data_IF_355360293199
#
_entry.id   IF_355360293199
#
_cell.length_a   1.000
_cell.length_b   1.000
_cell.length_c   1.000
_cell.angle_alpha   90.00
_cell.angle_beta   90.00
_cell.angle_gamma   90.00
#
_symmetry.space_group_name_H-M   'P 1'
#
loop_
_entity.id
_entity.type
_entity.pdbx_description
1 polymer ?
#
# COMPACT_ATOMS: atom_id res chain seq x y z
N UNK A 1 26.21 10.22 -6.89
CA UNK A 1 25.46 9.25 -7.77
C UNK A 1 24.60 8.48 -7.11
N UNK A 2 24.30 7.97 -6.16
CA UNK A 2 23.42 7.56 -5.27
C UNK A 2 22.35 8.68 -4.45
N UNK A 3 22.98 9.65 -4.05
CA UNK A 3 21.90 10.87 -3.67
C UNK A 3 21.43 10.95 -5.35
N UNK A 4 22.21 11.87 -6.07
CA UNK A 4 21.39 11.65 -7.42
C UNK A 4 20.37 11.01 -7.46
N UNK A 5 20.49 9.24 -7.99
CA UNK A 5 19.83 8.28 -8.07
C UNK A 5 18.14 8.72 -6.88
N UNK A 6 18.67 8.91 -6.13
CA UNK A 6 17.68 9.06 -4.66
C UNK A 6 16.54 10.67 -5.18
N UNK A 7 17.19 11.18 -5.29
CA UNK A 7 16.58 12.51 -6.16
C UNK A 7 16.03 12.51 -6.69
N UNK A 8 16.32 11.99 -7.80
CA UNK A 8 15.09 11.54 -9.19
C UNK A 8 13.98 10.35 -9.04
N UNK A 9 14.02 9.55 -7.90
CA UNK A 9 12.91 9.17 -7.29
C UNK A 9 12.08 10.08 -6.63
N UNK A 10 12.50 11.35 -5.67
CA UNK A 10 11.91 12.17 -5.59
C UNK A 10 10.89 12.71 -6.02
N UNK A 11 12.27 13.37 -6.99
CA UNK A 11 11.21 14.42 -8.72
C UNK A 11 10.12 13.67 -9.20
N UNK A 12 10.33 11.99 -9.43
CA UNK A 12 9.25 11.21 -10.22
C UNK A 12 7.57 12.02 -9.94
N UNK A 13 7.63 12.07 -8.87
CA UNK A 13 5.83 12.79 -8.35
C UNK A 13 5.71 14.24 -9.19
N UNK A 14 6.77 15.28 -9.39
CA UNK A 14 6.34 16.20 -10.13
C UNK A 14 5.90 16.32 -11.61
N UNK A 15 7.32 15.08 -12.07
CA UNK A 15 6.33 14.30 -13.58
C UNK A 15 5.16 14.52 -13.84
N UNK A 16 4.46 14.31 -13.39
CA UNK A 16 2.65 13.86 -13.38
C UNK A 16 2.30 14.83 -13.81
N UNK A 17 0.91 14.50 -14.13
CA UNK A 17 0.01 15.28 -15.43
C UNK A 17 -0.28 16.39 -14.24
N UNK A 18 -1.14 17.38 -14.20
CA UNK A 18 -1.24 18.41 -13.49
C UNK A 18 -2.55 17.75 -12.80
N UNK A 19 -4.09 17.42 -13.33
CA UNK A 19 -4.86 17.00 -12.82
C UNK A 19 -4.99 15.77 -12.04
N UNK A 20 -3.48 14.77 -12.22
CA UNK A 20 -3.13 13.79 -11.40
C UNK A 20 -2.50 14.52 -9.66
N UNK A 21 -1.78 15.52 -9.95
CA UNK A 21 -0.80 15.77 -8.76
C UNK A 21 -2.27 16.80 -7.99
N UNK A 22 -3.51 17.35 -8.83
CA UNK A 22 -4.55 18.08 -8.04
C UNK A 22 -5.10 17.03 -7.03
N UNK A 23 -5.37 15.95 -7.85
CA UNK A 23 -5.96 14.66 -6.62
C UNK A 23 -5.42 13.98 -5.24
N UNK A 24 -3.79 13.99 -6.02
CA UNK A 24 -3.06 13.38 -5.41
C UNK A 24 -1.55 13.76 -4.54
N UNK A 25 -1.71 15.27 -4.56
CA UNK A 25 -1.37 16.15 -3.75
C UNK A 25 -0.86 15.57 -2.27
N UNK A 26 0.92 15.22 -2.59
CA UNK A 26 1.15 14.76 -1.21
C UNK A 26 1.60 13.31 -1.11
N UNK A 27 0.99 12.38 -2.36
CA UNK A 27 1.05 11.08 -2.12
C UNK A 27 2.42 10.71 -2.50
N UNK A 28 3.05 9.85 -2.17
CA UNK A 28 4.39 8.85 -2.73
C UNK A 28 3.94 8.27 -4.25
N UNK A 29 4.94 8.28 -4.92
CA UNK A 29 5.01 7.71 -6.19
C UNK A 29 5.08 5.69 -5.64
N UNK A 30 5.54 5.42 -4.58
CA UNK A 30 5.91 4.05 -4.14
C UNK A 30 7.06 3.48 -5.02
N UNK A 31 7.94 4.32 -5.37
CA UNK A 31 8.96 3.57 -5.88
C UNK A 31 10.20 2.51 -4.55
N UNK A 32 10.04 1.44 -4.87
CA UNK A 32 10.71 0.54 -3.97
C UNK A 32 12.45 0.63 -4.60
N UNK A 33 12.68 0.48 -2.98
CA UNK A 33 13.86 0.09 -3.24
C UNK A 33 14.74 -0.86 -2.23
N UNK A 34 15.29 -1.64 -2.24
CA UNK A 34 15.31 -3.11 -1.54
C UNK A 34 16.37 -2.85 -1.48
N UNK A 35 17.06 -3.50 -0.36
CA UNK A 35 18.84 -3.46 0.43
C UNK A 35 18.82 -4.74 0.98
N UNK A 36 19.96 -5.38 0.93
CA UNK A 36 20.14 -6.32 1.77
C UNK A 36 19.63 -7.54 1.54
N UNK A 37 18.94 -8.77 2.28
CA UNK A 37 18.69 -9.78 1.90
C UNK A 37 19.63 -11.16 1.78
N UNK A 38 18.93 -12.10 1.25
CA UNK A 38 20.27 -13.44 0.85
C UNK A 38 19.82 -13.90 -1.01
N UNK A 39 21.23 -14.12 -0.83
CA UNK A 39 20.96 -14.51 -2.71
C UNK A 39 20.69 -16.58 -2.39
N UNK A 40 20.40 -16.84 -3.60
CA UNK A 40 20.06 -18.01 -4.11
C UNK A 40 20.94 -19.22 -3.32
N UNK A 41 21.82 -18.55 -3.33
CA UNK A 41 23.29 -19.66 -2.42
C UNK A 41 23.44 -19.35 -1.18
N UNK A 42 22.69 -18.54 -0.29
CA UNK A 42 22.64 -18.39 0.94
C UNK A 42 23.28 -17.05 1.50
N UNK A 43 24.43 -16.48 1.25
CA UNK A 43 24.88 -15.63 1.30
C UNK A 43 24.42 -14.45 1.05
N UNK A 44 24.56 -13.82 2.54
CA UNK A 44 23.55 -12.24 2.55
C UNK A 44 24.22 -11.28 0.76
N UNK A 45 23.27 -10.23 0.70
CA UNK A 45 23.82 -9.75 -0.43
C UNK A 45 24.14 -8.11 0.46
N UNK A 46 24.62 -7.94 1.46
CA UNK A 46 24.90 -6.37 2.04
C UNK A 46 25.97 -6.68 1.03
N UNK A 47 26.12 -5.09 0.59
CA UNK A 47 27.24 -4.66 -0.18
C UNK A 47 27.61 -2.96 0.59
N UNK A 48 28.39 -2.33 -0.24
CA UNK A 48 29.33 -0.60 0.28
C UNK A 48 27.89 -0.15 -0.41
N UNK A 49 27.33 -0.62 -1.44
CA UNK A 49 26.17 0.36 -1.90
C UNK A 49 25.06 0.68 -0.79
N UNK A 50 24.43 -0.68 -0.24
CA UNK A 50 22.92 -0.65 0.54
C UNK A 50 23.78 0.38 1.72
N UNK A 51 25.22 0.35 2.41
CA UNK A 51 25.15 1.69 3.01
C UNK A 51 25.46 2.75 2.26
N UNK A 52 25.41 2.94 1.75
CA UNK A 52 25.56 4.31 0.80
C UNK A 52 24.14 4.61 0.26
N UNK A 53 23.21 3.31 0.10
CA UNK A 53 21.38 4.10 0.57
C UNK A 53 21.11 4.45 1.84
N UNK A 54 21.55 3.56 2.88
CA UNK A 54 21.23 4.04 3.89
C UNK A 54 21.42 5.67 4.33
N UNK A 55 22.97 5.94 3.92
CA UNK A 55 23.16 6.83 4.38
C UNK A 55 23.02 8.40 3.70
N UNK A 56 22.21 7.93 2.30
CA UNK A 56 21.66 8.75 1.50
C UNK A 56 20.74 9.91 2.21
N UNK A 57 20.00 8.50 3.65
CA UNK A 57 18.72 9.21 4.27
C UNK A 57 19.30 10.59 5.38
N UNK A 58 20.39 10.60 5.88
CA UNK A 58 21.27 11.45 6.44
C UNK A 58 21.36 12.73 5.39
N UNK A 59 22.41 12.66 4.44
CA UNK A 59 22.44 13.07 3.30
C UNK A 59 21.19 14.46 2.68
N UNK A 60 20.25 13.25 2.53
CA UNK A 60 18.98 14.30 2.04
C UNK A 60 17.87 14.44 2.69
N UNK A 61 18.41 14.11 4.31
CA UNK A 61 17.11 14.23 4.89
C UNK A 61 16.25 13.05 4.56
N UNK A 62 15.36 12.87 5.48
CA UNK A 62 14.13 11.67 5.93
C UNK A 62 13.02 11.70 4.37
N UNK A 63 12.52 11.17 3.81
CA UNK A 63 11.65 11.59 3.02
C UNK A 63 10.63 9.60 2.85
N UNK A 64 9.26 9.74 2.67
CA UNK A 64 8.84 8.89 1.82
C UNK A 64 9.41 7.88 0.13
N UNK A 65 10.11 8.97 -0.38
CA UNK A 65 10.79 8.27 -1.39
C UNK A 65 11.83 8.53 -1.56
N UNK A 66 12.81 7.19 -2.23
CA UNK A 66 11.97 6.30 -2.73
C UNK A 66 11.39 5.30 -1.38
N UNK A 67 10.51 4.69 -1.51
CA UNK A 67 10.12 3.67 0.12
C UNK A 67 11.56 2.27 0.12
N UNK A 68 12.64 2.70 0.63
CA UNK A 68 13.55 1.89 1.01
C UNK A 68 13.39 0.90 2.29
N UNK A 69 13.30 -0.08 1.80
CA UNK A 69 12.68 -1.59 2.23
C UNK A 69 14.05 -2.30 3.14
N UNK A 70 14.58 -2.85 3.63
CA UNK A 70 15.43 -3.52 4.46
C UNK A 70 14.99 -5.23 4.60
N UNK A 71 15.38 -5.71 3.41
CA UNK A 71 14.92 -7.24 3.58
C UNK A 71 15.88 -8.18 4.85
N UNK A 72 15.36 -7.81 5.84
CA UNK A 72 16.27 -8.00 7.21
C UNK A 72 16.20 -9.91 7.20
N UNK A 73 17.10 -9.85 8.15
CA UNK A 73 17.54 -11.47 9.07
C UNK A 73 18.55 -11.44 9.82
N UNK A 74 18.16 -11.64 10.84
CA UNK A 74 19.39 -12.18 12.17
C UNK A 74 20.59 -12.56 11.95
N UNK A 75 20.76 -13.09 10.35
CA UNK A 75 21.66 -13.24 9.83
C UNK A 75 22.73 -12.63 9.47
N UNK A 76 21.73 -11.50 9.15
CA UNK A 76 22.84 -10.20 8.29
C UNK A 76 24.00 -9.80 8.69
N UNK A 77 24.64 -9.27 8.64
CA UNK A 77 26.15 -8.80 9.54
C UNK A 77 25.92 -7.71 10.46
N UNK A 78 26.29 -8.00 11.47
CA UNK A 78 25.86 -7.56 12.62
C UNK A 78 26.30 -5.41 12.39
N UNK A 79 26.88 -5.50 12.09
CA UNK A 79 27.51 -3.90 11.57
C UNK A 79 26.62 -3.32 10.74
N UNK A 80 25.53 -3.80 9.83
CA UNK A 80 25.08 -3.59 8.82
C UNK A 80 23.35 -3.98 9.46
N UNK A 81 23.11 -4.60 10.58
CA UNK A 81 22.01 -4.23 11.24
C UNK A 81 22.10 -3.32 11.92
N UNK A 82 23.19 -3.23 13.04
CA UNK A 82 23.24 -1.85 14.12
C UNK A 82 23.11 -0.23 13.04
N UNK A 83 23.71 -0.33 11.87
CA UNK A 83 24.04 0.79 11.34
C UNK A 83 22.58 1.31 10.33
N UNK A 84 22.26 0.29 10.39
CA UNK A 84 20.47 0.36 9.54
C UNK A 84 19.53 1.15 10.89
N UNK A 85 19.82 0.22 11.91
CA UNK A 85 18.87 0.69 12.84
C UNK A 85 19.25 2.17 13.74
N UNK A 86 20.65 2.38 13.44
CA UNK A 86 20.92 3.92 13.60
C UNK A 86 20.14 4.91 12.53
N UNK A 87 20.12 4.59 11.46
CA UNK A 87 19.81 5.22 10.55
C UNK A 87 18.06 5.28 10.41
N UNK A 88 17.52 4.07 10.92
CA UNK A 88 16.03 4.04 11.07
C UNK A 88 15.82 5.08 12.28
N UNK A 89 16.18 5.33 13.44
CA UNK A 89 15.98 5.91 14.48
C UNK A 89 16.18 7.40 14.34
N UNK A 90 17.12 7.65 13.45
CA UNK A 90 17.33 9.26 13.31
C UNK A 90 16.72 9.81 12.24
N UNK A 91 15.68 8.84 10.96
CA UNK A 91 14.92 9.16 10.03
C UNK A 91 13.91 8.97 9.98
N UNK A 92 12.96 7.69 10.77
CA UNK A 92 12.08 7.34 10.58
C UNK A 92 11.66 6.95 9.33
N UNK A 93 12.00 6.78 7.87
CA UNK A 93 12.44 6.31 6.88
C UNK A 93 12.99 4.92 5.96
N UNK A 94 12.94 4.39 6.87
CA UNK A 94 13.69 3.09 6.58
C UNK A 94 12.60 1.61 7.04
N UNK A 95 11.76 0.87 6.37
CA UNK A 95 10.69 -0.07 6.27
C UNK A 95 11.68 -1.30 6.39
N UNK A 96 11.65 -2.26 7.48
CA UNK A 96 12.24 -3.89 7.00
C UNK A 96 11.03 -4.62 6.86
N UNK A 97 11.24 -5.83 5.96
CA UNK A 97 10.63 -7.18 5.75
C UNK A 97 11.06 -8.25 5.70
N UNK A 98 10.76 -8.76 6.87
CA UNK A 98 11.63 -10.19 7.51
C UNK A 98 11.79 -11.41 6.37
N UNK A 99 12.87 -11.24 6.30
CA UNK A 99 13.43 -12.19 4.64
C UNK A 99 13.25 -13.43 5.20
N UNK A 100 13.29 -14.02 6.63
CA UNK A 100 13.32 -15.47 6.67
C UNK A 100 11.99 -15.81 6.67
N UNK A 101 11.09 -14.93 6.46
CA UNK A 101 9.70 -15.55 6.55
C UNK A 101 8.99 -15.28 5.48
N UNK A 102 9.35 -14.47 4.62
CA UNK A 102 8.85 -14.13 3.27
C UNK A 102 9.86 -14.78 2.48
N UNK A 103 10.90 -14.96 1.76
CA UNK A 103 11.67 -16.21 0.98
C UNK A 103 10.87 -17.70 1.45
N UNK A 104 10.78 -18.05 2.56
CA UNK A 104 10.32 -19.59 2.09
C UNK A 104 8.86 -19.48 1.40
N UNK A 105 8.09 -18.50 1.06
CA UNK A 105 6.86 -18.72 0.74
C UNK A 105 6.73 -17.97 -0.35
N UNK A 106 7.76 -17.02 -0.90
CA UNK A 106 7.35 -16.29 -1.98
C UNK A 106 8.86 -16.98 -3.00
N UNK A 107 9.53 -17.44 -2.37
CA UNK A 107 11.01 -17.82 -3.36
C UNK A 107 11.83 -16.74 -3.42
N UNK A 108 13.11 -17.00 -4.04
CA UNK A 108 14.22 -16.16 -4.32
C UNK A 108 14.24 -15.03 -4.50
N UNK A 109 13.00 -14.87 -5.70
CA UNK A 109 13.03 -13.46 -6.75
C UNK A 109 11.91 -12.62 -6.17
N UNK A 110 11.73 -12.79 -5.18
CA UNK A 110 10.20 -11.95 -4.31
C UNK A 110 10.85 -10.39 -4.10
N UNK A 111 10.16 -9.30 -4.30
CA UNK A 111 9.82 -8.15 -3.88
C UNK A 111 8.51 -7.82 -3.35
N UNK A 112 9.22 -6.26 -2.75
CA UNK A 112 7.99 -5.61 -1.94
C UNK A 112 7.57 -4.55 -3.24
N UNK A 113 5.91 -4.66 -3.25
CA UNK A 113 5.21 -3.89 -4.11
C UNK A 113 4.97 -2.58 -3.10
N UNK A 114 4.83 -1.51 -3.33
CA UNK A 114 4.19 -0.55 -2.41
C UNK A 114 5.05 -0.55 -0.93
N UNK A 115 4.47 -0.95 -0.39
CA UNK A 115 4.41 -0.02 1.15
C UNK A 115 4.78 -2.16 1.58
N UNK A 116 4.11 -3.09 1.49
CA UNK A 116 4.57 -4.12 2.61
C UNK A 116 3.99 -5.87 1.47
N UNK A 117 3.35 -4.91 0.21
CA UNK A 117 2.87 -6.55 -0.84
C UNK A 117 4.04 -7.14 -1.30
N UNK A 118 4.08 -8.21 -0.93
CA UNK A 118 5.18 -9.48 -1.94
C UNK A 118 4.88 -9.15 -3.01
N UNK A 119 5.84 -9.93 -3.88
CA UNK A 119 5.35 -10.03 -5.82
C UNK A 119 6.65 -10.67 -5.74
N UNK A 120 6.10 -11.77 -6.55
CA UNK A 120 7.48 -12.85 -7.55
C UNK A 120 7.66 -11.74 -8.61
N UNK A 121 8.94 -11.13 -8.37
CA UNK A 121 9.49 -10.21 -10.17
C UNK A 121 9.64 -10.45 -10.88
N UNK A 122 9.06 -9.87 -11.68
CA UNK A 122 8.60 -10.41 -13.02
C UNK A 122 7.44 -11.42 -13.61
N UNK A 123 6.99 -11.74 -12.78
CA UNK A 123 6.23 -13.19 -12.42
C UNK A 123 4.35 -12.95 -12.23
N UNK A 124 4.10 -11.61 -11.53
CA UNK A 124 3.30 -11.50 -10.70
C UNK A 124 3.12 -9.59 -10.77
N UNK A 125 1.79 -9.28 -11.07
CA UNK A 125 1.16 -7.65 -11.14
C UNK A 125 0.42 -7.92 -10.01
N UNK A 126 0.51 -6.94 -8.98
CA UNK A 126 -0.24 -6.61 -8.47
C UNK A 126 -0.83 -5.08 -8.09
N UNK A 127 -1.94 -4.96 -7.91
CA UNK A 127 -3.05 -3.66 -8.34
C UNK A 127 -3.26 -3.37 -7.31
N UNK A 128 -3.24 -2.36 -6.61
CA UNK A 128 -3.61 -1.56 -5.43
C UNK A 128 -4.55 0.01 -5.85
N UNK A 129 -6.24 -0.55 -5.91
CA UNK A 129 -6.75 0.62 -6.67
C UNK A 129 -7.62 1.57 -5.87
N UNK A 130 -8.24 1.05 -4.70
CA UNK A 130 -8.43 1.92 -3.50
C UNK A 130 -8.86 1.21 -2.52
N UNK A 131 -9.06 2.01 -1.29
CA UNK A 131 -9.88 1.63 0.22
C UNK A 131 -11.30 1.84 0.26
N UNK A 132 -11.53 0.96 0.93
CA UNK A 132 -13.63 1.10 1.50
C UNK A 132 -13.03 2.02 2.49
N UNK A 133 -14.05 2.85 2.56
CA UNK A 133 -14.22 3.68 3.48
C UNK A 133 -14.88 3.50 4.83
N UNK A 134 -14.85 2.79 5.88
CA UNK A 134 -15.44 2.15 6.93
C UNK A 134 -16.24 2.67 7.54
N UNK A 135 -15.63 4.25 8.37
CA UNK A 135 -16.19 5.53 8.68
C UNK A 135 -17.35 5.38 7.91
N UNK A 136 -17.42 5.71 6.79
CA UNK A 136 -18.44 6.50 5.78
C UNK A 136 -19.54 5.44 5.91
N UNK A 137 -19.16 3.95 6.06
CA UNK A 137 -20.21 3.27 5.61
C UNK A 137 -20.85 2.75 6.97
N UNK A 138 -20.29 3.35 8.04
CA UNK A 138 -21.40 3.39 9.57
C UNK A 138 -22.11 4.74 9.35
N UNK A 139 -21.64 5.53 8.86
CA UNK A 139 -22.49 7.01 9.07
C UNK A 139 -23.70 6.63 7.58
N UNK A 140 -23.34 6.11 6.81
CA UNK A 140 -24.56 5.91 5.41
C UNK A 140 -25.54 4.21 6.88
N UNK A 141 -24.69 3.41 7.01
CA UNK A 141 -25.53 2.55 7.55
C UNK A 141 -27.10 3.12 8.87
N UNK A 142 -26.31 4.01 9.50
CA UNK A 142 -27.05 4.94 10.51
C UNK A 142 -27.98 5.93 9.63
N UNK A 143 -27.72 6.75 8.52
CA UNK A 143 -28.34 7.74 7.85
C UNK A 143 -28.99 7.07 6.47
N UNK A 144 -29.71 5.85 6.99
CA UNK A 144 -30.33 4.95 5.38
C UNK A 144 -29.82 5.36 4.55
N UNK A 145 -28.62 4.88 3.98
CA UNK A 145 -27.72 5.01 2.84
C UNK A 145 -27.38 6.60 2.13
N UNK A 146 -27.45 7.57 2.88
CA UNK A 146 -27.72 9.20 2.70
C UNK A 146 -26.18 9.54 2.89
N UNK A 147 -25.55 10.25 2.14
CA UNK A 147 -24.63 11.34 2.74
C UNK A 147 -24.52 12.15 3.71
N UNK A 148 -24.46 12.11 4.84
CA UNK A 148 -24.66 13.27 5.57
C UNK A 148 -24.81 14.95 5.52
N UNK A 149 -23.87 15.41 4.57
CA UNK A 149 -23.00 16.58 4.30
C UNK A 149 -23.93 16.77 2.81
N UNK A 150 -24.78 16.00 1.83
CA UNK A 150 -25.10 16.47 0.70
C UNK A 150 -26.29 15.79 0.82
N UNK A 151 -26.66 15.10 1.53
CA UNK A 151 -28.07 14.29 1.34
C UNK A 151 -28.55 13.61 -0.22
N UNK A 152 -27.14 13.36 -0.55
CA UNK A 152 -27.61 12.37 -1.50
C UNK A 152 -27.54 10.62 -0.91
N UNK A 153 -28.52 10.08 -2.03
CA UNK A 153 -28.49 8.27 -1.87
C UNK A 153 -27.67 8.30 -2.11
N UNK A 154 -26.36 7.35 -1.58
CA UNK A 154 -25.14 6.35 -1.81
C UNK A 154 -24.87 5.15 -1.78
N UNK A 155 -26.25 4.75 -0.98
CA UNK A 155 -25.80 3.08 -0.70
C UNK A 155 -27.18 2.97 -0.66
N UNK A 156 -27.68 1.27 -0.30
CA UNK A 156 -29.16 1.01 -0.35
C UNK A 156 -29.77 1.80 0.59
N UNK A 157 -30.81 2.05 0.25
CA UNK A 157 -32.32 3.02 0.99
C UNK A 157 -33.02 1.95 1.72
N UNK A 158 -33.00 2.30 3.10
CA UNK A 158 -33.49 2.17 3.99
C UNK A 158 -34.17 2.92 5.60
N UNK A 159 -35.02 2.80 6.09
CA UNK A 159 -34.88 4.11 7.02
C UNK A 159 -33.78 4.01 7.81
N UNK A 160 -33.48 5.48 8.10
CA UNK A 160 -32.09 6.11 8.77
C UNK A 160 -33.02 5.61 10.53
N UNK A 161 -31.76 6.10 11.03
CA UNK A 161 -31.64 5.80 12.95
C UNK A 161 -32.40 7.00 12.99
N UNK A 162 -33.34 6.99 13.66
CA UNK A 162 -34.14 8.57 14.64
C UNK A 162 -34.41 8.63 15.78
N UNK A 163 -33.86 7.68 16.41
CA UNK A 163 -33.75 7.18 18.18
C UNK A 163 -32.61 8.10 18.74
N UNK A 164 -33.17 8.65 20.17
CA UNK A 164 -32.12 9.73 20.48
C UNK A 164 -31.06 8.92 21.07
N UNK A 165 -31.29 7.92 21.14
CA UNK A 165 -30.21 7.26 21.81
C UNK A 165 -29.91 6.02 20.26
N UNK A 166 -28.38 5.34 19.89
CA UNK A 166 -28.31 3.98 19.56
C UNK A 166 -28.69 3.20 20.12
N UNK A 167 -28.95 1.80 19.06
CA UNK A 167 -28.90 0.61 20.00
C UNK A 167 -28.26 -0.02 19.30
N UNK A 168 -27.42 -0.95 19.84
CA UNK A 168 -26.09 -1.47 19.25
C UNK A 168 -26.56 -2.32 17.98
N UNK A 169 -27.27 -3.55 18.58
CA UNK A 169 -27.67 -4.68 17.89
C UNK A 169 -28.83 -3.35 16.47
N UNK A 170 -29.24 -2.55 16.43
CA UNK A 170 -30.07 -2.13 15.36
C UNK A 170 -29.01 -1.61 14.49
N UNK A 171 -27.66 -0.55 14.74
CA UNK A 171 -26.96 -0.22 14.24
C UNK A 171 -25.91 -1.52 13.79
N UNK A 172 -25.18 -2.73 14.33
CA UNK A 172 -24.93 -3.79 13.73
C UNK A 172 -25.05 -4.39 12.56
N UNK A 173 -27.10 -4.55 12.64
CA UNK A 173 -27.72 -5.10 11.54
C UNK A 173 -27.48 -4.39 10.61
N UNK A 174 -27.78 -2.72 10.19
CA UNK A 174 -27.46 -1.87 9.01
C UNK A 174 -26.41 -1.61 8.70
N UNK A 175 -25.57 -1.38 9.58
CA UNK A 175 -24.04 -1.92 9.30
C UNK A 175 -23.52 -2.94 8.28
N UNK A 176 -24.00 -4.40 8.87
CA UNK A 176 -23.48 -5.07 8.18
C UNK A 176 -24.34 -4.94 6.70
N UNK A 177 -25.87 -5.05 6.44
CA UNK A 177 -26.14 -4.73 5.22
C UNK A 177 -25.65 -3.58 4.44
N UNK A 178 -24.80 -2.72 4.87
CA UNK A 178 -23.85 -1.75 4.46
C UNK A 178 -22.70 -2.01 3.63
N UNK A 179 -21.83 -2.75 4.82
CA UNK A 179 -20.82 -3.74 4.56
C UNK A 179 -21.16 -4.74 3.21
N UNK A 180 -21.93 -5.52 3.34
CA UNK A 180 -22.14 -6.63 2.02
C UNK A 180 -22.29 -5.83 0.68
N UNK A 181 -23.01 -4.40 0.60
CA UNK A 181 -23.25 -3.45 -0.31
C UNK A 181 -22.40 -3.17 -0.85
N UNK A 182 -21.34 -2.93 0.34
CA UNK A 182 -20.02 -1.74 -0.21
C UNK A 182 -19.23 -2.50 -0.37
N UNK A 183 -18.63 -4.06 0.32
CA UNK A 183 -17.68 -5.26 -0.37
C UNK A 183 -18.48 -5.59 -2.19
N UNK A 184 -19.74 -5.77 -2.47
CA UNK A 184 -19.68 -5.74 -3.41
C UNK A 184 -19.38 -4.95 -5.04
N UNK A 185 -19.39 -3.43 -4.11
CA UNK A 185 -19.43 -2.39 -4.60
C UNK A 185 -17.68 -2.27 -4.98
N UNK A 186 -16.79 -2.11 -4.04
CA UNK A 186 -15.19 -2.29 -3.82
C UNK A 186 -14.72 -3.05 -5.02
N UNK A 187 -15.21 -4.76 -5.14
CA UNK A 187 -15.26 -5.52 -5.71
C UNK A 187 -14.88 -5.30 -7.38
N UNK A 188 -16.34 -4.97 -8.17
CA UNK A 188 -17.16 -4.53 -9.07
C UNK A 188 -15.71 -3.35 -9.30
N UNK A 189 -16.09 -2.48 -8.27
CA UNK A 189 -14.66 -1.17 -9.14
C UNK A 189 -13.44 -1.77 -9.05
N UNK A 190 -12.56 -2.48 -8.44
CA UNK A 190 -11.33 -3.08 -8.58
C UNK A 190 -11.78 -3.72 -10.16
N UNK A 191 -12.27 -4.65 -10.29
CA UNK A 191 -12.21 -5.53 -11.35
C UNK A 191 -12.41 -4.35 -12.77
N UNK A 192 -13.36 -3.31 -12.67
CA UNK A 192 -13.17 -2.37 -13.81
C UNK A 192 -12.10 -2.25 -13.55
N UNK A 193 -11.36 -0.56 -12.84
CA UNK A 193 -10.12 -0.43 -13.21
C UNK A 193 -9.13 -1.72 -13.27
N UNK A 194 -8.82 -2.78 -13.36
CA UNK A 194 -8.24 -3.67 -13.27
C UNK A 194 -8.42 -3.96 -14.87
N UNK A 195 -9.65 -4.12 -15.94
CA UNK A 195 -9.76 -4.33 -17.01
C UNK A 195 -9.54 -3.22 -17.83
N UNK A 196 -9.44 -1.76 -17.27
CA UNK A 196 -9.17 -0.33 -18.09
C UNK A 196 -7.98 -0.26 -18.22
N UNK A 197 -6.94 -1.00 -16.95
CA UNK A 197 -5.25 -1.13 -17.31
C UNK A 197 -4.82 -2.27 -18.07
N UNK A 198 -5.63 -3.22 -18.13
CA UNK A 198 -5.35 -4.78 -19.35
C UNK A 198 -5.69 -4.12 -20.57
N UNK A 199 -6.57 -2.94 -21.00
CA UNK A 199 -7.33 -2.90 -22.33
C UNK A 199 -6.70 -1.82 -22.64
N UNK A 200 -6.18 -1.00 -21.91
CA UNK A 200 -5.97 0.40 -22.38
C UNK A 200 -4.09 0.80 -22.41
N UNK A 201 -3.37 -0.30 -22.12
CA UNK A 201 -1.99 -0.13 -22.02
C UNK A 201 -0.76 -0.47 -21.03
N UNK A 202 -1.86 -0.59 -19.71
CA UNK A 202 -0.81 -0.45 -18.28
C UNK A 202 0.19 -1.01 -18.36
N UNK A 203 -0.34 -2.42 -18.07
CA UNK A 203 0.11 -4.15 -18.20
C UNK A 203 0.91 -3.95 -20.05
N UNK A 204 0.36 -3.85 -21.26
CA UNK A 204 0.66 -4.50 -22.28
C UNK A 204 2.66 -3.36 -22.47
N UNK A 205 2.95 -2.11 -21.90
CA UNK A 205 4.17 -1.14 -21.18
C UNK A 205 5.13 -1.67 -20.65
N UNK A 206 4.00 -2.73 -19.87
CA UNK A 206 5.42 -3.52 -18.69
C UNK A 206 5.76 -4.84 -19.18
N UNK A 207 4.75 -5.65 -20.23
CA UNK A 207 5.41 -6.89 -20.79
C UNK A 207 6.38 -7.15 -21.39
N UNK A 208 7.70 -6.24 -21.98
CA UNK A 208 8.89 -6.29 -21.98
C UNK A 208 9.65 -6.98 -20.49
N UNK A 209 9.04 -6.78 -19.05
CA UNK A 209 9.65 -7.13 -18.49
C UNK A 209 9.39 -8.05 -17.12
N UNK A 210 8.15 -8.71 -17.96
CA UNK A 210 7.26 -9.30 -17.08
C UNK A 210 7.50 -10.89 -17.99
N UNK A 211 6.76 -12.28 -17.31
CA UNK A 211 6.25 -13.20 -18.47
C UNK A 211 5.04 -13.02 -18.78
N UNK A 212 4.79 -13.82 -19.54
CA UNK A 212 3.82 -13.94 -20.79
C UNK A 212 2.49 -14.47 -20.10
N UNK A 213 2.90 -15.14 -19.07
CA UNK A 213 1.69 -15.87 -18.06
C UNK A 213 2.18 -14.92 -16.79
N UNK A 214 1.26 -13.72 -16.78
CA UNK A 214 1.16 -13.30 -15.50
C UNK A 214 0.29 -13.51 -14.30
N UNK A 215 0.36 -13.76 -13.12
CA UNK A 215 -0.50 -13.91 -12.14
C UNK A 215 -0.71 -12.28 -11.69
N UNK A 216 -2.10 -12.12 -11.99
CA UNK A 216 -2.63 -10.96 -11.27
C UNK A 216 -3.41 -10.89 -9.77
N UNK A 217 -2.72 -9.94 -8.80
CA UNK A 217 -2.99 -10.19 -7.23
C UNK A 217 -3.89 -8.45 -7.10
N UNK A 218 -4.97 -8.74 -6.14
CA UNK A 218 -5.31 -7.60 -5.97
C UNK A 218 -4.31 -7.09 -4.19
N UNK A 219 -4.09 -5.66 -4.17
CA UNK A 219 -3.83 -5.49 -3.00
C UNK A 219 -5.32 -4.58 -2.08
N UNK A 220 -6.18 -4.94 -1.79
CA UNK A 220 -7.09 -4.62 -0.83
C UNK A 220 -7.02 -3.81 0.40
N UNK A 221 -7.59 -2.76 0.58
CA UNK A 221 -7.06 -2.20 1.68
C UNK A 221 -8.97 -1.36 2.55
N UNK A 222 -8.86 -1.13 3.81
CA UNK A 222 -9.57 -0.33 4.43
C UNK A 222 -9.00 0.66 5.31
N UNK A 223 -9.66 1.43 5.18
CA UNK A 223 -9.50 3.26 6.25
C UNK A 223 -10.69 3.55 7.25
N UNK A 224 -10.43 3.85 8.22
CA UNK A 224 -11.23 4.37 9.24
C UNK A 224 -11.71 3.05 10.34
N UNK A 225 -11.00 1.81 10.45
CA UNK A 225 -11.40 0.52 11.30
C UNK A 225 -11.28 0.94 12.70
N UNK A 226 -10.29 1.81 13.06
CA UNK A 226 -10.32 2.31 14.39
C UNK A 226 -11.90 3.45 15.01
N UNK A 227 -12.00 4.50 14.29
CA UNK A 227 -13.09 5.05 14.14
C UNK A 227 -14.41 4.09 14.07
N UNK A 228 -14.50 2.81 13.57
CA UNK A 228 -15.64 2.46 13.56
C UNK A 228 -15.98 1.85 14.79
N UNK A 229 -14.30 1.24 15.64
CA UNK A 229 -14.25 0.36 16.79
C UNK A 229 -14.81 1.15 17.72
N UNK A 230 -14.40 2.41 17.83
CA UNK A 230 -14.24 3.48 19.16
C UNK A 230 -15.47 4.24 18.76
N UNK A 231 -16.20 4.05 18.14
CA UNK A 231 -17.77 4.08 18.04
C UNK A 231 -19.17 3.37 18.42
N UNK A 232 -18.21 2.00 18.26
CA UNK A 232 -19.47 1.52 18.53
C UNK A 232 -19.10 0.44 20.11
N UNK A 233 -18.46 1.50 20.81
CA UNK A 233 -17.58 0.86 22.07
C UNK A 233 -18.21 1.63 22.84
#
# INVERSE_FOLDING_TARGET
>A
LIDHFVMKCRMVKFGRIPSYNQLFSGDPVWATLEVAGFGVDGRHMVTKNDYRFLHTLENMGPSPEPNLTVLYSSRLPENFRKYAAVISVRTSSIQYENDDVMRPVWGDDYSICCCVSATQTGKEIQFFGARANLAKCLLYAINGGRDMKTGEQVGPEYAPITSEYLDFDEVMHKFDLMMDWLAGLYVNTLNLIHYMHDKYYYEAAEMALIDTDVRRTFATGIAGFSHVIDSLC
#
